data_IF_692847168959
#
_entry.id   IF_692847168959
#
_cell.length_a   1.000
_cell.length_b   1.000
_cell.length_c   1.000
_cell.angle_alpha   90.00
_cell.angle_beta   90.00
_cell.angle_gamma   90.00
#
_symmetry.space_group_name_H-M   'P 1'
#
loop_
_entity.id
_entity.type
_entity.pdbx_description
1 polymer ?
#
# COMPACT_ATOMS: atom_id res chain seq x y z
N UNK A 1 13.31 -7.53 17.99
CA UNK A 1 12.85 -6.35 18.47
C UNK A 1 11.25 -6.53 18.99
N UNK A 2 11.20 -5.67 19.71
CA UNK A 2 9.38 -5.58 20.20
C UNK A 2 8.57 -5.39 18.69
N UNK A 3 7.49 -5.33 18.29
CA UNK A 3 6.51 -5.57 17.51
C UNK A 3 6.25 -4.00 17.76
N UNK A 4 6.02 -2.95 16.85
CA UNK A 4 5.81 -1.64 17.39
C UNK A 4 4.28 -1.46 15.99
N UNK A 5 4.35 -1.97 15.36
CA UNK A 5 3.02 -2.38 14.29
C UNK A 5 2.99 -3.44 13.26
N UNK A 6 2.05 -4.19 13.19
CA UNK A 6 1.68 -5.29 12.34
C UNK A 6 1.00 -5.34 11.29
N UNK A 7 0.92 -5.99 10.31
CA UNK A 7 -0.13 -6.19 9.11
C UNK A 7 -0.74 -7.99 9.37
N UNK A 8 -1.90 -7.70 9.50
CA UNK A 8 -2.64 -8.86 9.41
C UNK A 8 -3.84 -9.11 8.56
N UNK A 9 -3.55 -10.45 7.76
CA UNK A 9 -4.91 -10.75 7.12
C UNK A 9 -5.61 -11.96 7.91
N UNK A 10 -7.14 -11.55 7.74
CA UNK A 10 -7.86 -12.85 8.20
C UNK A 10 -7.54 -14.12 7.49
N UNK A 11 -7.92 -15.02 8.51
CA UNK A 11 -7.65 -16.72 7.90
C UNK A 11 -8.73 -17.04 8.40
N UNK A 12 -9.09 -18.28 7.68
CA UNK A 12 -10.10 -19.22 8.00
C UNK A 12 -10.46 -19.43 8.66
N UNK A 13 -9.25 -19.87 9.70
CA UNK A 13 -9.46 -20.50 10.54
C UNK A 13 -9.22 -20.26 11.77
N UNK A 14 -8.28 -19.40 12.48
CA UNK A 14 -7.49 -18.32 12.96
C UNK A 14 -8.06 -17.06 13.53
N UNK A 15 -9.13 -16.51 12.66
CA UNK A 15 -9.03 -15.04 13.11
C UNK A 15 -7.86 -13.91 11.77
N UNK A 16 -7.02 -13.61 12.49
CA UNK A 16 -5.94 -12.51 11.67
C UNK A 16 -4.91 -13.46 12.05
N UNK A 17 -4.14 -13.77 10.84
CA UNK A 17 -2.85 -13.92 11.23
C UNK A 17 -2.18 -13.09 10.82
N UNK A 18 -1.19 -12.90 11.34
CA UNK A 18 0.09 -11.68 10.96
C UNK A 18 0.87 -11.89 9.45
N UNK A 19 0.89 -10.76 8.69
CA UNK A 19 1.63 -11.49 7.64
C UNK A 19 3.10 -10.50 7.41
N UNK A 20 3.36 -9.67 8.44
CA UNK A 20 4.33 -8.61 8.64
C UNK A 20 4.56 -7.68 9.30
N UNK A 21 5.61 -7.53 10.57
CA UNK A 21 5.59 -6.40 11.15
C UNK A 21 7.06 -5.07 11.17
N UNK A 22 6.66 -4.64 12.19
CA UNK A 22 7.95 -3.81 12.35
C UNK A 22 8.27 -2.89 10.42
N UNK A 23 6.91 -2.49 10.27
CA UNK A 23 6.93 -1.76 8.65
C UNK A 23 6.80 0.10 9.24
N UNK A 24 7.68 0.47 8.04
CA UNK A 24 7.82 2.08 8.02
C UNK A 24 7.14 2.80 6.97
N UNK A 25 6.56 1.73 5.92
CA UNK A 25 5.54 2.14 4.94
C UNK A 25 5.26 1.64 4.20
N UNK A 26 4.25 1.67 3.68
CA UNK A 26 3.12 0.72 2.94
C UNK A 26 2.76 1.84 1.62
N UNK A 27 3.85 1.17 0.39
CA UNK A 27 3.51 1.48 -0.57
C UNK A 27 2.16 0.82 -1.58
N UNK A 28 1.65 1.62 -1.74
CA UNK A 28 -0.26 1.24 -2.32
C UNK A 28 0.08 1.58 -3.75
N UNK A 29 0.32 0.27 -4.58
CA UNK A 29 0.63 0.09 -5.87
C UNK A 29 -0.61 0.15 -6.54
N UNK A 30 -1.02 1.08 -7.15
CA UNK A 30 -2.45 1.29 -7.94
C UNK A 30 -2.11 1.37 -9.83
N UNK A 31 -2.61 1.50 -10.93
CA UNK A 31 -2.02 1.59 -11.99
C UNK A 31 -3.26 2.03 -12.48
N UNK A 32 -2.89 2.77 -14.17
CA UNK A 32 -3.61 3.12 -14.78
C UNK A 32 -4.29 1.98 -16.18
N UNK A 33 -3.47 1.18 -15.92
CA UNK A 33 -4.28 -0.03 -16.83
C UNK A 33 -4.23 -1.31 -15.60
N UNK A 34 -5.34 -2.23 -15.30
CA UNK A 34 -6.84 -1.74 -15.40
C UNK A 34 -6.92 -0.45 -14.67
N UNK A 35 -8.10 -0.01 -14.87
CA UNK A 35 -8.65 1.17 -14.64
C UNK A 35 -8.51 1.94 -13.20
N UNK A 36 -7.55 3.22 -13.40
CA UNK A 36 -7.31 3.90 -11.51
C UNK A 36 -8.58 3.74 -10.01
N UNK A 37 -8.51 2.75 -10.00
CA UNK A 37 -9.47 3.19 -8.68
C UNK A 37 -9.45 3.38 -7.36
N UNK A 38 -9.43 4.53 -6.95
CA UNK A 38 -9.77 5.69 -5.91
C UNK A 38 -10.32 4.86 -4.78
N UNK A 39 -11.49 3.91 -5.31
CA UNK A 39 -12.24 3.04 -3.99
C UNK A 39 -11.39 1.86 -2.85
N UNK A 40 -9.90 1.30 -4.03
CA UNK A 40 -9.33 0.59 -3.35
C UNK A 40 -7.95 1.24 -2.81
N UNK A 41 -7.28 2.38 -3.36
CA UNK A 41 -6.63 3.66 -3.11
C UNK A 41 -7.06 3.90 -1.33
N UNK A 42 -8.44 4.36 -1.05
CA UNK A 42 -8.97 4.46 0.12
C UNK A 42 -8.88 3.63 0.90
N UNK A 43 -8.82 1.93 0.63
CA UNK A 43 -9.69 1.01 1.47
C UNK A 43 -7.95 0.81 1.96
N UNK A 44 -6.84 0.74 1.17
CA UNK A 44 -5.62 0.96 1.78
C UNK A 44 -4.97 1.75 2.69
N UNK A 45 -5.45 2.68 2.36
CA UNK A 45 -5.21 4.48 3.41
C UNK A 45 -5.74 4.19 4.60
N UNK A 46 -7.08 3.71 4.58
CA UNK A 46 -7.65 3.67 6.21
C UNK A 46 -6.96 2.22 6.71
N UNK A 47 -6.69 1.20 6.08
CA UNK A 47 -5.62 0.36 6.89
C UNK A 47 -4.89 1.16 7.73
N UNK A 48 -3.67 1.52 6.73
CA UNK A 48 -2.38 2.40 6.92
C UNK A 48 -2.33 3.01 8.04
N UNK A 49 -3.61 4.30 8.41
CA UNK A 49 -4.25 5.20 9.18
C UNK A 49 -4.04 4.43 10.57
N UNK A 50 -5.04 3.19 10.55
CA UNK A 50 -5.28 2.53 11.50
C UNK A 50 -4.37 1.40 12.29
N UNK A 51 -3.36 1.43 11.38
CA UNK A 51 -2.23 0.79 11.70
C UNK A 51 -0.69 1.35 12.24
N UNK A 52 -1.17 2.46 11.81
CA UNK A 52 -0.07 3.87 12.13
C UNK A 52 1.05 3.68 11.53
N UNK A 53 0.85 3.19 10.19
CA UNK A 53 2.27 3.15 8.90
C UNK A 53 2.03 4.02 7.86
N UNK A 54 2.95 4.72 7.38
CA UNK A 54 2.77 6.09 6.21
C UNK A 54 2.95 5.21 5.29
N UNK A 55 1.60 5.53 4.48
CA UNK A 55 1.52 5.33 3.14
C UNK A 55 1.85 6.12 2.18
N UNK A 56 2.13 5.22 0.90
CA UNK A 56 2.98 6.25 -0.37
C UNK A 56 1.96 6.00 -1.48
N UNK A 57 1.18 6.65 -2.68
CA UNK A 57 0.28 6.31 -3.51
C UNK A 57 1.50 6.54 -4.35
N UNK A 58 1.28 4.92 -4.93
CA UNK A 58 2.28 4.78 -6.36
C UNK A 58 1.54 4.35 -7.61
N UNK A 59 1.07 5.58 -8.96
CA UNK A 59 0.27 4.59 -9.90
C UNK A 59 1.44 4.87 -10.69
N UNK A 60 1.48 3.26 -10.63
CA UNK A 60 2.59 2.68 -12.19
C UNK A 60 1.69 2.35 -13.83
N UNK A 61 2.42 2.22 -14.63
CA UNK A 61 2.71 2.39 -15.95
C UNK A 61 1.74 3.90 -16.61
N UNK A 62 2.59 4.67 -15.70
CA UNK A 62 1.93 6.12 -16.52
C UNK A 62 2.74 6.56 -17.83
N UNK A 63 3.72 5.32 -18.64
CA UNK A 63 3.78 5.48 -19.73
C UNK A 63 2.99 5.59 -20.49
N UNK A 64 1.40 4.65 -20.40
CA UNK A 64 0.68 4.21 -21.26
C UNK A 64 -0.52 5.67 -21.36
N UNK A 65 -0.69 6.45 -20.74
CA UNK A 65 -0.77 7.86 -20.65
C UNK A 65 -0.70 8.75 -21.37
N UNK A 66 -1.47 9.11 -22.15
CA UNK A 66 -1.30 10.91 -23.08
C UNK A 66 -1.68 11.84 -21.94
N UNK A 67 -1.22 13.41 -22.59
CA UNK A 67 -1.02 14.37 -21.84
C UNK A 67 -2.57 14.97 -21.29
N UNK A 68 -3.68 14.14 -21.89
CA UNK A 68 -5.15 14.66 -20.63
C UNK A 68 -5.06 13.85 -19.96
N UNK A 69 -4.74 12.22 -20.24
CA UNK A 69 -5.56 11.36 -19.34
C UNK A 69 -4.33 11.14 -17.92
N UNK A 70 -2.95 11.84 -18.36
CA UNK A 70 -1.70 12.43 -17.38
C UNK A 70 -2.45 13.28 -16.44
N UNK A 71 -2.96 14.68 -16.81
CA UNK A 71 -3.83 15.83 -16.13
C UNK A 71 -5.02 15.30 -15.34
N UNK A 72 -6.05 14.46 -15.89
CA UNK A 72 -6.84 13.95 -15.01
C UNK A 72 -6.34 12.71 -13.74
N UNK A 73 -5.29 11.82 -14.39
CA UNK A 73 -4.74 11.19 -13.20
C UNK A 73 -4.20 12.24 -12.25
N UNK A 74 -3.28 13.18 -12.43
CA UNK A 74 -2.90 14.40 -11.64
C UNK A 74 -3.91 15.04 -10.89
N UNK A 75 -4.80 15.15 -11.53
CA UNK A 75 -5.79 16.38 -10.60
C UNK A 75 -6.59 15.08 -9.61
N UNK A 76 -6.89 14.03 -10.03
CA UNK A 76 -7.38 12.78 -8.82
C UNK A 76 -6.46 12.41 -7.58
N UNK A 77 -5.23 12.85 -8.15
CA UNK A 77 -3.67 12.82 -7.09
C UNK A 77 -3.91 13.56 -6.43
N UNK A 78 -4.09 14.75 -6.85
CA UNK A 78 -4.18 16.19 -5.93
C UNK A 78 -4.87 16.33 -4.92
N UNK A 79 -6.13 15.58 -5.30
CA UNK A 79 -6.99 15.07 -3.89
C UNK A 79 -6.36 15.07 -2.61
N UNK A 80 -5.59 13.47 -3.20
CA UNK A 80 -4.76 13.14 -1.57
C UNK A 80 -3.39 13.99 -1.29
N UNK A 81 -2.65 14.48 -2.34
CA UNK A 81 -1.97 15.78 -1.51
C UNK A 81 -1.97 16.48 -0.82
N UNK A 82 -3.54 17.02 -1.07
CA UNK A 82 -3.57 18.32 -0.38
C UNK A 82 -4.37 17.80 1.05
N UNK A 83 -4.37 16.30 0.93
CA UNK A 83 -5.29 15.68 2.51
C UNK A 83 -4.21 15.21 3.39
N UNK A 84 -2.56 15.82 2.42
CA UNK A 84 -1.21 15.44 2.97
C UNK A 84 -0.76 13.89 2.87
N UNK A 85 -0.79 13.28 1.90
CA UNK A 85 -0.45 11.80 1.23
C UNK A 85 0.32 11.79 0.11
N UNK A 86 1.57 11.22 0.05
CA UNK A 86 2.40 11.37 -0.70
C UNK A 86 2.13 10.45 -2.19
N UNK A 87 2.07 10.81 -3.20
CA UNK A 87 1.63 10.49 -4.30
C UNK A 87 3.04 10.34 -5.92
N UNK A 88 3.32 9.36 -6.69
CA UNK A 88 4.06 9.03 -7.59
C UNK A 88 3.37 8.81 -8.63
N UNK A 89 3.50 9.28 -9.82
CA UNK A 89 3.64 8.47 -10.90
C UNK A 89 4.70 8.15 -11.57
N UNK A 90 4.86 6.70 -11.90
CA UNK A 90 5.86 5.90 -12.29
C UNK A 90 5.58 4.93 -13.30
N UNK A 91 6.68 4.82 -14.52
CA UNK A 91 6.17 3.65 -14.98
C UNK A 91 7.64 2.37 -14.99
N UNK A 92 7.59 1.18 -14.24
CA UNK A 92 8.44 0.02 -14.38
C UNK A 92 9.06 -0.35 -15.52
N UNK A 93 8.72 0.35 -16.91
CA UNK A 93 8.51 -0.72 -18.24
C UNK A 93 9.86 0.50 -18.55
N UNK A 94 9.10 1.97 -18.40
CA UNK A 94 10.11 2.90 -19.32
C UNK A 94 11.20 3.26 -17.96
N UNK A 95 10.87 2.98 -16.64
CA UNK A 95 11.94 3.97 -15.54
C UNK A 95 11.75 4.75 -15.58
N UNK A 96 10.62 5.62 -15.94
CA UNK A 96 9.49 7.05 -15.73
C UNK A 96 9.36 7.35 -13.93
N UNK A 97 10.27 8.12 -13.03
CA UNK A 97 10.17 8.46 -12.09
C UNK A 97 10.56 7.27 -11.00
N UNK A 98 11.43 6.29 -11.22
CA UNK A 98 11.29 5.35 -10.61
C UNK A 98 12.85 5.16 -9.81
N UNK A 99 13.30 6.51 -10.19
CA UNK A 99 14.58 6.82 -8.79
C UNK A 99 13.95 7.48 -7.83
N UNK A 100 12.54 8.44 -7.95
CA UNK A 100 11.79 8.53 -6.21
C UNK A 100 11.18 7.55 -5.79
N UNK A 101 10.65 6.76 -6.52
CA UNK A 101 10.40 5.44 -5.81
C UNK A 101 11.57 4.85 -4.83
N UNK A 102 13.16 4.44 -5.53
CA UNK A 102 13.83 3.99 -5.04
C UNK A 102 14.53 4.97 -3.62
N UNK A 103 14.41 6.45 -3.73
CA UNK A 103 14.93 7.33 -2.72
C UNK A 103 13.81 7.01 -1.64
N UNK A 104 12.48 6.68 -2.13
CA UNK A 104 11.57 6.48 -0.79
C UNK A 104 11.87 5.17 -0.03
N UNK A 105 12.54 4.11 -0.78
CA UNK A 105 12.60 3.06 -0.04
C UNK A 105 14.24 2.84 0.29
N UNK A 106 14.82 3.61 0.19
CA UNK A 106 16.77 3.58 0.79
C UNK A 106 16.65 3.53 2.36
N UNK A 107 15.51 3.58 2.96
CA UNK A 107 15.67 3.75 4.43
C UNK A 107 14.24 2.54 5.13
N UNK A 108 14.35 2.32 6.13
CA UNK A 108 13.29 1.94 6.82
C UNK A 108 13.08 0.16 6.42
N UNK A 109 11.69 -0.56 6.52
CA UNK A 109 11.01 -1.63 5.94
C UNK A 109 9.90 -0.98 4.76
N UNK A 110 9.97 -1.32 3.90
CA UNK A 110 8.60 -1.06 3.16
C UNK A 110 8.06 -2.16 2.69
N UNK A 111 6.48 -1.79 2.08
CA UNK A 111 5.61 -3.16 1.70
C UNK A 111 5.09 -2.93 0.63
N UNK A 112 4.72 -3.80 -0.42
CA UNK A 112 4.26 -3.19 -1.74
C UNK A 112 3.02 -3.68 -1.41
N UNK A 113 1.29 -3.13 -1.57
CA UNK A 113 0.15 -3.59 -1.51
C UNK A 113 -0.83 -3.19 -2.62
N UNK A 114 -1.66 -4.02 -3.43
CA UNK A 114 -2.24 -3.91 -4.33
C UNK A 114 -2.72 -4.64 -5.27
N UNK A 115 -3.87 -4.21 -6.14
CA UNK A 115 -4.74 -5.62 -7.02
C UNK A 115 -3.89 -6.03 -7.56
N UNK A 116 -4.13 -7.18 -8.01
CA UNK A 116 -3.42 -7.73 -9.34
C UNK A 116 -3.24 -7.53 -10.60
N UNK A 117 -2.03 -7.37 -11.17
CA UNK A 117 -2.45 -6.80 -12.52
C UNK A 117 -1.39 -5.33 -12.20
N UNK A 118 -1.17 -4.79 -11.27
CA UNK A 118 -0.55 -2.96 -11.49
C UNK A 118 0.71 -3.05 -11.52
N UNK A 119 0.88 -4.24 -11.57
CA UNK A 119 2.98 -4.35 -11.81
C UNK A 119 3.69 -4.29 -10.48
N UNK A 120 3.09 -4.69 -9.53
CA UNK A 120 4.43 -5.06 -8.06
C UNK A 120 5.61 -5.66 -8.63
N UNK A 121 5.05 -7.14 -8.76
CA UNK A 121 6.29 -7.64 -9.49
C UNK A 121 7.30 -7.27 -10.28
N UNK A 122 6.69 -6.40 -11.74
CA UNK A 122 7.52 -5.52 -12.25
C UNK A 122 8.48 -4.44 -11.98
N UNK A 123 7.51 -3.82 -10.89
CA UNK A 123 8.53 -2.89 -9.41
C UNK A 123 9.68 -3.69 -8.90
N UNK A 124 9.48 -4.83 -8.32
CA UNK A 124 10.60 -5.74 -7.32
C UNK A 124 11.49 -5.78 -8.53
N UNK A 125 11.44 -6.62 -9.73
CA UNK A 125 12.05 -6.72 -10.65
C UNK A 125 13.01 -5.43 -10.93
N UNK A 126 12.78 -4.39 -11.05
CA UNK A 126 13.31 -3.21 -11.30
C UNK A 126 14.08 -2.98 -10.37
N UNK A 127 13.72 -2.92 -9.51
CA UNK A 127 14.06 -2.54 -7.90
C UNK A 127 15.57 -3.81 -7.35
N UNK A 128 15.15 -5.20 -8.06
CA UNK A 128 16.37 -5.75 -7.58
C UNK A 128 16.18 -6.92 -8.93
N UNK A 129 17.22 -6.42 -9.95
CA UNK A 129 17.46 -7.30 -10.77
C UNK A 129 18.05 -8.34 -10.67
N UNK A 130 18.92 -8.52 -9.65
CA UNK A 130 19.76 -9.60 -9.53
C UNK A 130 18.83 -10.86 -8.37
N UNK A 131 17.52 -10.42 -8.05
CA UNK A 131 16.88 -11.76 -7.46
C UNK A 131 15.84 -12.39 -8.40
N UNK A 132 16.01 -11.67 -9.64
CA UNK A 132 14.88 -12.21 -10.65
C UNK A 132 15.67 -13.41 -11.55
N UNK A 133 16.88 -13.51 -11.48
CA UNK A 133 17.55 -14.61 -11.86
C UNK A 133 16.90 -16.11 -11.11
N UNK A 134 17.12 -15.41 -10.03
CA UNK A 134 16.65 -16.87 -9.32
C UNK A 134 15.29 -17.26 -9.06
N UNK A 135 14.25 -16.28 -9.83
CA UNK A 135 13.09 -16.50 -8.99
C UNK A 135 12.30 -17.31 -10.62
N UNK A 136 12.68 -16.82 -11.71
CA UNK A 136 12.53 -17.06 -13.07
C UNK A 136 12.87 -18.17 -13.52
N UNK A 137 13.32 -19.24 -12.78
CA UNK A 137 13.71 -20.93 -13.32
C UNK A 137 13.01 -21.43 -12.82
N UNK A 138 12.13 -20.65 -11.52
CA UNK A 138 11.01 -21.91 -11.45
C UNK A 138 9.49 -21.32 -11.57
N UNK A 139 9.43 -20.40 -12.22
CA UNK A 139 7.75 -20.52 -12.25
C UNK A 139 7.26 -20.52 -13.70
N UNK A 140 8.41 -20.94 -14.72
CA UNK A 140 8.09 -21.37 -16.17
C UNK A 140 7.78 -22.94 -16.21
N UNK A 141 8.03 -23.71 -15.14
CA UNK A 141 8.09 -25.54 -15.48
C UNK A 141 7.42 -26.19 -14.58
N UNK A 142 6.10 -25.52 -14.08
CA UNK A 142 5.46 -26.59 -12.73
C UNK A 142 3.98 -26.24 -13.54
N UNK A 143 3.46 -26.52 -14.54
CA UNK A 143 1.91 -27.06 -15.03
C UNK A 143 1.78 -28.19 -14.49
N UNK A 144 1.46 -28.15 -13.25
CA UNK A 144 0.98 -29.14 -11.94
C UNK A 144 1.33 -28.63 -10.70
N UNK A 145 -0.24 -28.32 -10.26
CA UNK A 145 -0.25 -28.09 -8.56
C UNK A 145 -0.18 -26.86 -7.92
N UNK A 146 -1.18 -26.10 -7.61
CA UNK A 146 -1.36 -24.62 -6.97
C UNK A 146 -0.57 -25.39 -5.73
N UNK A 147 0.61 -24.52 -5.25
CA UNK A 147 0.92 -24.60 -4.28
C UNK A 147 1.26 -22.91 -4.29
N UNK A 148 0.73 -22.49 -3.92
CA UNK A 148 0.75 -20.52 -3.93
C UNK A 148 1.84 -20.65 -2.62
N UNK A 149 3.29 -19.91 -2.80
CA UNK A 149 3.93 -19.94 -2.01
C UNK A 149 3.35 -18.80 -0.90
N UNK A 150 3.04 -18.83 0.17
CA UNK A 150 2.68 -18.33 0.85
C UNK A 150 3.56 -17.58 1.91
N UNK A 151 4.99 -17.51 1.87
CA UNK A 151 5.64 -17.18 2.94
C UNK A 151 5.80 -15.80 2.60
N UNK A 152 6.13 -14.98 3.25
CA UNK A 152 6.15 -13.34 3.17
C UNK A 152 7.69 -13.64 3.05
N UNK A 153 8.46 -12.34 1.91
CA UNK A 153 10.16 -12.34 1.45
C UNK A 153 10.93 -11.15 2.22
N UNK A 154 11.49 -11.29 2.73
CA UNK A 154 12.22 -9.56 3.08
C UNK A 154 13.68 -9.75 1.96
N UNK A 155 13.64 -8.52 1.24
CA UNK A 155 14.85 -8.07 0.49
C UNK A 155 15.56 -6.78 1.47
N UNK A 156 16.92 -7.18 1.39
CA UNK A 156 18.02 -5.98 1.66
C UNK A 156 18.02 -5.19 0.34
N UNK A 157 17.91 -3.87 0.28
CA UNK A 157 18.10 -3.03 -0.95
C UNK A 157 19.62 -2.68 -1.02
N UNK A 158 19.95 -2.50 -1.62
CA UNK A 158 21.65 -2.14 -1.96
C UNK A 158 21.78 -0.72 -2.43
N UNK A 159 20.99 -0.19 -2.28
CA UNK A 159 20.67 1.32 -1.45
C UNK A 159 20.38 1.76 -0.59
N UNK A 160 20.47 0.41 0.55
CA UNK A 160 19.48 0.85 1.51
C UNK A 160 18.15 0.38 1.73
N UNK A 161 17.40 0.49 3.33
CA UNK A 161 16.54 -0.01 3.40
C UNK A 161 15.84 -1.31 3.08
N UNK A 162 14.76 -1.91 3.28
CA UNK A 162 14.27 -3.52 3.31
C UNK A 162 12.96 -3.32 2.50
N UNK A 163 12.97 -4.22 1.93
CA UNK A 163 11.35 -4.31 0.64
C UNK A 163 10.88 -6.05 1.56
N UNK A 164 9.46 -5.91 1.72
CA UNK A 164 8.82 -7.09 2.49
C UNK A 164 8.23 -7.40 1.31
N UNK A 165 8.37 -8.47 0.03
CA UNK A 165 7.44 -8.96 -1.00
C UNK A 165 6.11 -10.01 0.04
N UNK A 166 5.12 -10.06 0.04
CA UNK A 166 4.08 -10.82 0.49
C UNK A 166 2.93 -11.15 -0.14
N UNK A 167 3.34 -12.30 -1.21
CA UNK A 167 1.90 -12.86 -2.17
C UNK A 167 0.87 -12.78 -1.76
N UNK A 168 0.86 -13.11 0.24
CA UNK A 168 -1.06 -13.00 0.71
C UNK A 168 -1.34 -11.60 0.79
N UNK A 169 -1.17 -10.53 0.13
CA UNK A 169 -0.97 -9.30 0.89
C UNK A 169 -2.31 -8.55 -0.69
N UNK A 170 -2.21 -9.64 -1.07
CA UNK A 170 -3.44 -8.50 -2.69
C UNK A 170 -4.71 -8.39 -2.26
N UNK A 171 -5.11 -8.47 -1.22
CA UNK A 171 -6.54 -7.97 -0.77
C UNK A 171 -6.46 -8.27 0.51
N UNK A 172 -6.64 -6.62 1.04
CA UNK A 172 -6.99 -6.22 2.47
C UNK A 172 -8.01 -5.36 2.25
N UNK A 173 -8.83 -6.38 3.03
CA UNK A 173 -10.58 -6.09 3.56
C UNK A 173 -10.85 -4.96 4.68
N UNK A 174 -11.35 -4.06 3.91
CA UNK A 174 -11.97 -3.82 5.35
C UNK A 174 -13.19 -4.24 6.62
N UNK A 175 -13.24 -5.43 6.25
CA UNK A 175 -14.33 -6.19 7.01
C UNK A 175 -13.79 -6.69 8.35
N UNK A 176 -13.08 -6.54 8.84
CA UNK A 176 -12.31 -6.76 9.92
C UNK A 176 -12.53 -5.64 11.18
N UNK A 177 -12.65 -4.41 10.21
CA UNK A 177 -12.62 -2.87 10.63
C UNK A 177 -13.96 -2.37 11.40
N UNK A 178 -14.25 -2.14 12.56
CA UNK A 178 -15.34 -1.77 13.13
C UNK A 178 -15.74 -0.47 12.25
N UNK A 179 -17.21 0.14 12.50
CA UNK A 179 -17.16 1.46 11.74
C UNK A 179 -16.71 2.46 11.98
N UNK A 180 -16.23 2.92 13.68
CA UNK A 180 -15.38 3.56 14.30
C UNK A 180 -13.98 4.03 13.34
N UNK A 181 -13.58 2.72 13.38
CA UNK A 181 -11.95 2.73 12.63
C UNK A 181 -11.81 2.79 11.74
N UNK A 182 -13.32 2.58 10.86
CA UNK A 182 -13.37 2.65 9.32
C UNK A 182 -12.80 4.34 9.49
N UNK A 183 -13.77 5.06 10.43
CA UNK A 183 -14.40 6.72 10.45
C UNK A 183 -12.69 7.26 10.70
N UNK A 184 -11.94 6.56 11.63
CA UNK A 184 -10.61 7.36 11.95
C UNK A 184 -9.45 7.19 11.04
N UNK A 185 -9.96 6.16 9.96
CA UNK A 185 -9.21 6.12 9.13
C UNK A 185 -8.85 7.16 8.09
N UNK A 186 -9.72 8.35 8.00
CA UNK A 186 -9.73 8.96 7.03
C UNK A 186 -8.83 10.58 7.52
N UNK A 187 -8.18 10.68 7.24
CA UNK A 187 -7.36 11.42 7.60
C UNK A 187 -8.45 12.75 7.80
N UNK A 188 -9.23 13.02 6.87
CA UNK A 188 -9.74 14.60 6.32
C UNK A 188 -11.69 14.61 7.52
N UNK A 189 -11.56 13.35 8.37
CA UNK A 189 -12.32 13.08 9.09
C UNK A 189 -11.81 13.49 10.49
N UNK A 190 -10.99 13.09 11.06
CA UNK A 190 -10.01 13.48 12.08
C UNK A 190 -10.14 14.70 12.98
N UNK A 191 -9.89 15.61 11.54
CA UNK A 191 -10.37 17.03 12.29
C UNK A 191 -11.73 17.25 12.71
N UNK A 192 -12.61 16.84 11.71
CA UNK A 192 -13.79 17.11 11.91
C UNK A 192 -14.60 16.23 13.46
N UNK A 193 -13.86 14.92 13.81
CA UNK A 193 -14.02 14.30 14.87
C UNK A 193 -13.91 14.92 16.44
N UNK A 194 -12.51 15.42 16.16
CA UNK A 194 -11.75 16.38 17.07
C UNK A 194 -12.96 17.36 17.96
N UNK A 195 -13.05 18.28 16.64
CA UNK A 195 -13.77 19.14 16.96
C UNK A 195 -15.30 19.14 17.73
N UNK A 196 -15.85 17.87 17.16
CA UNK A 196 -17.15 17.32 17.35
C UNK A 196 -17.22 16.78 19.28
N UNK A 197 -15.81 16.68 19.83
CA UNK A 197 -15.94 15.63 20.82
C UNK A 197 -15.69 16.91 21.74
N UNK A 198 -15.14 18.15 21.35
CA UNK A 198 -14.81 19.28 22.08
C UNK A 198 -16.31 20.07 22.77
N UNK A 199 -17.45 19.63 21.65
CA UNK A 199 -19.06 19.86 21.66
C UNK A 199 -19.93 19.04 22.48
N UNK A 200 -19.39 18.09 23.29
CA UNK A 200 -20.51 16.86 23.64
C UNK A 200 -19.96 16.61 25.42
N UNK A 201 -19.14 17.49 25.61
CA UNK A 201 -18.78 17.43 26.92
C UNK A 201 -19.06 18.83 28.27
N UNK A 202 -20.75 19.01 27.77
CA UNK A 202 -21.46 18.91 29.21
C UNK A 202 -22.76 18.97 29.13
N UNK A 203 -23.55 17.85 29.84
CA UNK A 203 -24.97 17.84 29.95
C UNK A 203 -25.02 18.61 30.95
N UNK A 204 -25.91 19.81 30.74
CA UNK A 204 -26.53 20.78 31.78
C UNK A 204 -27.79 19.94 32.35
N UNK A 205 -27.34 20.41 33.46
CA UNK A 205 -27.91 19.54 34.66
C UNK A 205 -29.13 20.33 34.99
N UNK A 206 -30.32 20.12 34.55
CA UNK A 206 -31.32 21.21 35.04
C UNK A 206 -31.43 21.51 36.39
N UNK A 207 -31.55 22.19 36.96
CA UNK A 207 -32.10 22.15 38.36
C UNK A 207 -33.02 21.36 39.03
#
# INVERSE_FOLDING_TARGET
HPRQNEIARPDYYDGLKPIAANIDRIIIVSAVVPVLSLNIIDRYLVVCENAGIEPVIVVNKGDLLDAEQEKEVESQLQIYRDIGYQTIIISAETGKNMEKLTALLSDGTSIFVGQSGVGKSSLINHILPTVNAQVGGISETSGLGQHTTTSSRLYHLPQGGNLIDSPGIREFGLWHLEPDQITKGYREFQYVLGLSLIHISEPTRPY
#
